data_IF_982347076726
#
_entry.id   IF_982347076726
#
_cell.length_a   1.000
_cell.length_b   1.000
_cell.length_c   1.000
_cell.angle_alpha   90.00
_cell.angle_beta   90.00
_cell.angle_gamma   90.00
#
_symmetry.space_group_name_H-M   'P 1'
#
loop_
_entity.id
_entity.type
_entity.pdbx_description
1 polymer ?
#
# COMPACT_ATOMS: atom_id res chain seq x y z
N UNK A 1 10.74 -10.61 -2.14
CA UNK A 1 11.29 -12.05 -1.60
C UNK A 1 10.98 -12.91 -2.62
N UNK A 2 12.22 -14.18 -2.66
CA UNK A 2 11.93 -14.89 -4.15
C UNK A 2 11.04 -16.02 -3.58
N UNK A 3 10.90 -16.76 -1.83
CA UNK A 3 10.08 -17.35 -1.67
C UNK A 3 8.69 -16.70 -1.55
N UNK A 4 8.41 -16.02 -1.22
CA UNK A 4 7.28 -15.49 -1.11
C UNK A 4 6.54 -15.35 -2.56
N UNK A 5 7.24 -15.17 -3.56
CA UNK A 5 6.75 -14.83 -5.09
C UNK A 5 6.19 -16.24 -5.34
N UNK A 6 7.38 -17.50 -5.01
CA UNK A 6 6.94 -18.99 -5.43
C UNK A 6 5.74 -19.36 -4.84
N UNK A 7 5.25 -18.95 -3.23
CA UNK A 7 3.78 -19.41 -2.79
C UNK A 7 3.05 -18.23 -3.79
N UNK A 8 3.09 -17.34 -4.12
CA UNK A 8 2.04 -16.59 -4.77
C UNK A 8 2.07 -16.92 -6.17
N UNK A 9 2.80 -17.65 -6.96
CA UNK A 9 2.79 -18.25 -8.29
C UNK A 9 2.68 -19.75 -7.94
N UNK A 10 2.28 -20.45 -7.11
CA UNK A 10 1.68 -22.14 -6.59
C UNK A 10 0.23 -21.60 -6.43
N UNK A 11 -0.09 -20.82 -5.56
CA UNK A 11 -1.41 -20.03 -5.31
C UNK A 11 -2.51 -19.77 -6.62
N UNK A 12 -1.60 -18.90 -7.57
CA UNK A 12 -2.16 -18.73 -8.54
C UNK A 12 -2.25 -19.77 -9.49
N UNK A 13 -1.35 -20.88 -9.92
CA UNK A 13 -1.78 -22.14 -10.66
C UNK A 13 -2.95 -23.01 -9.98
N UNK A 14 -2.94 -23.20 -8.57
CA UNK A 14 -4.05 -23.90 -8.15
C UNK A 14 -5.11 -23.16 -8.28
N UNK A 15 -5.21 -21.93 -8.17
CA UNK A 15 -6.47 -21.63 -8.32
C UNK A 15 -7.35 -21.38 -9.86
N UNK A 16 -6.62 -21.77 -10.82
CA UNK A 16 -7.13 -22.28 -12.66
C UNK A 16 -7.85 -21.01 -13.32
N UNK A 17 -7.47 -19.64 -12.18
CA UNK A 17 -7.69 -18.32 -13.16
C UNK A 17 -6.55 -17.79 -13.95
N UNK A 18 -7.18 -17.82 -15.39
CA UNK A 18 -6.19 -17.72 -16.36
C UNK A 18 -6.05 -16.02 -16.50
N UNK A 19 -6.45 -15.06 -15.69
CA UNK A 19 -6.25 -13.41 -15.70
C UNK A 19 -5.65 -13.18 -14.83
N UNK A 20 -4.56 -14.32 -13.97
CA UNK A 20 -4.13 -14.06 -12.69
C UNK A 20 -2.43 -14.02 -13.63
N UNK A 21 -1.68 -13.00 -13.53
CA UNK A 21 -0.36 -12.95 -14.16
C UNK A 21 0.68 -13.62 -13.16
N UNK A 22 1.85 -13.90 -13.96
CA UNK A 22 2.92 -14.47 -12.83
C UNK A 22 3.48 -13.06 -11.90
N UNK A 23 3.82 -13.54 -10.70
CA UNK A 23 4.16 -12.80 -9.82
C UNK A 23 6.01 -12.04 -9.95
N UNK A 24 5.76 -10.49 -9.56
CA UNK A 24 7.30 -10.08 -10.33
C UNK A 24 7.65 -9.24 -8.78
N UNK A 25 8.94 -9.28 -9.47
CA UNK A 25 9.81 -8.72 -8.15
C UNK A 25 9.56 -7.08 -8.57
N UNK A 26 9.18 -6.46 -7.44
CA UNK A 26 8.96 -4.98 -7.72
C UNK A 26 9.56 -4.39 -6.42
N UNK A 27 10.56 -3.40 -6.03
CA UNK A 27 10.71 -2.47 -4.98
C UNK A 27 9.89 -1.38 -5.50
N UNK A 28 9.39 -0.66 -4.87
CA UNK A 28 8.64 0.59 -4.71
C UNK A 28 9.52 1.62 -4.84
N UNK A 29 10.85 1.84 -4.03
CA UNK A 29 11.49 2.56 -4.78
C UNK A 29 12.43 3.03 -5.93
N UNK A 30 12.19 2.08 -7.03
CA UNK A 30 12.86 2.27 -8.11
C UNK A 30 12.22 2.65 -8.56
N UNK A 31 13.39 3.96 -9.44
CA UNK A 31 12.49 4.90 -10.57
C UNK A 31 11.29 3.99 -11.48
N UNK A 32 11.48 3.08 -12.02
CA UNK A 32 10.93 2.66 -13.38
C UNK A 32 10.39 1.08 -12.79
N UNK A 33 8.80 0.90 -12.72
CA UNK A 33 8.61 -0.30 -12.44
C UNK A 33 8.30 -1.13 -13.81
N UNK A 34 8.63 -2.61 -13.47
CA UNK A 34 8.24 -3.84 -14.43
C UNK A 34 6.68 -4.04 -14.68
N UNK A 35 6.38 -2.78 -15.01
CA UNK A 35 4.69 -2.86 -15.10
C UNK A 35 3.81 -1.90 -15.90
N UNK A 36 3.30 -2.50 -16.93
CA UNK A 36 2.24 -1.33 -17.69
C UNK A 36 1.11 -0.70 -16.72
N UNK A 37 0.88 0.37 -17.66
CA UNK A 37 0.20 0.86 -16.87
C UNK A 37 -1.37 0.07 -16.61
N UNK A 38 -2.37 0.77 -15.87
CA UNK A 38 -3.21 -0.26 -15.01
C UNK A 38 -4.22 1.04 -14.60
N UNK A 39 -4.98 0.36 -14.62
CA UNK A 39 -6.66 1.00 -13.59
C UNK A 39 -6.45 1.52 -12.20
N UNK A 40 -6.05 0.22 -11.45
CA UNK A 40 -5.95 0.25 -9.92
C UNK A 40 -4.74 -0.53 -9.30
N UNK A 41 -4.05 -0.14 -8.20
CA UNK A 41 -3.13 -0.03 -7.44
C UNK A 41 -3.52 -1.20 -6.25
N UNK A 42 -3.70 -1.86 -5.71
CA UNK A 42 -3.96 -2.69 -4.10
C UNK A 42 -2.57 -2.62 -3.51
N UNK A 43 -2.52 -1.92 -2.27
CA UNK A 43 -1.32 -2.43 -1.34
C UNK A 43 -1.62 -2.49 0.05
N UNK A 44 -1.40 -3.72 0.60
CA UNK A 44 -2.33 -4.17 1.68
C UNK A 44 -0.95 -4.34 2.68
N UNK A 45 -0.83 -3.56 3.83
CA UNK A 45 0.00 -3.42 4.82
C UNK A 45 1.29 -2.97 4.57
N UNK A 46 2.25 -2.98 3.32
CA UNK A 46 3.33 -2.91 3.00
C UNK A 46 4.07 -1.77 3.65
N UNK A 47 3.32 -0.65 3.67
CA UNK A 47 3.60 0.70 4.44
C UNK A 47 3.86 0.88 5.73
N UNK A 48 3.17 -0.45 6.22
CA UNK A 48 3.60 -0.13 7.78
C UNK A 48 4.88 -1.13 8.10
N UNK A 49 4.89 -2.02 7.35
CA UNK A 49 6.68 -3.22 7.65
C UNK A 49 7.67 -2.97 6.28
N UNK A 50 7.73 -1.58 6.14
CA UNK A 50 8.59 -0.75 5.31
C UNK A 50 9.28 0.34 5.82
N UNK A 51 10.10 0.88 5.28
CA UNK A 51 10.70 1.83 5.51
C UNK A 51 10.20 3.25 4.77
N UNK A 52 9.89 4.83 5.29
CA UNK A 52 8.85 5.63 4.99
C UNK A 52 9.44 5.71 3.43
N UNK A 53 10.57 5.53 2.92
CA UNK A 53 10.34 5.64 1.53
C UNK A 53 9.98 4.83 0.43
N UNK A 54 9.85 3.69 1.44
CA UNK A 54 8.93 2.47 0.17
C UNK A 54 7.36 3.24 0.14
N UNK A 55 7.32 3.76 1.03
CA UNK A 55 5.72 4.36 0.88
C UNK A 55 5.67 6.01 -0.20
N UNK A 56 6.75 6.52 -0.11
CA UNK A 56 7.00 7.64 -0.90
C UNK A 56 7.09 7.35 -2.37
N UNK A 57 7.61 6.20 -2.48
CA UNK A 57 8.16 5.14 -4.08
C UNK A 57 6.84 4.44 -4.63
N UNK A 58 6.41 3.98 -3.66
CA UNK A 58 4.89 3.58 -3.92
C UNK A 58 4.16 4.90 -4.19
N UNK A 59 3.88 5.39 -3.71
CA UNK A 59 3.22 6.89 -4.51
C UNK A 59 3.36 7.68 -6.07
N UNK A 60 4.76 7.41 -5.81
CA UNK A 60 5.31 7.94 -6.98
C UNK A 60 5.50 7.67 -8.27
N UNK A 61 5.53 5.99 -7.91
CA UNK A 61 5.46 4.99 -8.70
C UNK A 61 3.79 4.79 -8.95
N UNK A 62 2.72 4.75 -8.00
CA UNK A 62 1.49 4.57 -8.59
C UNK A 62 1.51 6.10 -9.74
N UNK A 63 1.91 7.06 -9.29
CA UNK A 63 1.30 8.29 -10.28
C UNK A 63 1.56 8.16 -12.08
N UNK A 64 3.09 7.61 -11.71
CA UNK A 64 3.51 6.62 -13.04
C UNK A 64 3.13 5.87 -13.79
N UNK A 65 1.86 4.88 -13.10
CA UNK A 65 1.56 3.65 -13.68
C UNK A 65 -0.09 3.64 -14.14
N UNK A 66 -1.08 4.79 -12.91
CA UNK A 66 -1.94 4.52 -13.30
C UNK A 66 -2.29 5.06 -14.29
N UNK A 67 -3.24 4.58 -14.90
CA UNK A 67 -3.91 5.38 -15.99
C UNK A 67 -4.48 6.83 -15.37
N UNK A 68 -5.32 7.94 -16.43
CA UNK A 68 -6.04 9.07 -15.87
C UNK A 68 -7.11 8.90 -15.27
N UNK A 69 -7.34 9.04 -13.95
CA UNK A 69 -8.24 8.93 -12.70
C UNK A 69 -8.22 7.00 -12.47
N UNK A 70 -7.20 6.05 -12.53
CA UNK A 70 -6.72 5.58 -11.99
C UNK A 70 -6.98 5.40 -10.67
N UNK A 71 -6.73 4.70 -9.53
CA UNK A 71 -7.11 4.53 -8.01
C UNK A 71 -5.99 3.68 -7.41
N UNK A 72 -5.20 4.22 -6.43
CA UNK A 72 -4.51 3.63 -5.46
C UNK A 72 -5.40 2.97 -4.00
N UNK A 73 -5.30 1.92 -3.76
CA UNK A 73 -6.00 1.53 -2.28
C UNK A 73 -4.98 1.18 -1.42
N UNK A 74 -4.50 2.18 -0.24
CA UNK A 74 -3.57 1.41 0.55
C UNK A 74 -4.56 0.82 1.76
N UNK A 75 -4.62 -0.59 1.83
CA UNK A 75 -5.17 -1.24 3.41
C UNK A 75 -4.34 -1.41 4.67
N UNK A 76 -4.84 -1.62 5.81
CA UNK A 76 -4.10 -1.45 7.12
C UNK A 76 -4.60 -0.62 7.86
N UNK A 77 -3.93 -0.98 9.51
CA UNK A 77 -4.25 -0.16 10.68
C UNK A 77 -3.46 1.33 10.77
N UNK A 78 -4.18 2.59 9.90
CA UNK A 78 -3.62 3.64 10.11
C UNK A 78 -4.07 4.20 11.82
N UNK A 79 -3.07 5.23 11.66
CA UNK A 79 -3.45 6.40 12.87
C UNK A 79 -4.33 7.43 12.31
N UNK A 80 -5.26 7.64 12.82
CA UNK A 80 -6.39 9.05 12.22
C UNK A 80 -6.52 9.98 13.10
N UNK A 81 -6.05 11.77 12.82
CA UNK A 81 -5.80 12.72 13.65
C UNK A 81 -6.97 13.12 14.45
N UNK A 82 -7.14 13.25 15.73
CA UNK A 82 -8.72 13.50 16.19
C UNK A 82 -9.21 12.32 17.23
N UNK A 83 -8.89 11.05 16.10
CA UNK A 83 -9.69 9.61 16.81
C UNK A 83 -8.45 8.81 17.56
N UNK A 84 -8.88 8.30 18.55
CA UNK A 84 -8.37 7.16 19.58
C UNK A 84 -7.82 6.11 18.94
N UNK A 85 -6.60 5.90 18.82
CA UNK A 85 -5.93 4.13 18.47
C UNK A 85 -6.28 3.18 18.95
N UNK A 86 -6.86 2.16 18.37
CA UNK A 86 -7.35 1.28 18.77
C UNK A 86 -6.18 0.42 19.49
N UNK A 87 -6.34 -0.03 20.95
CA UNK A 87 -5.38 -1.39 21.87
C UNK A 87 -4.63 -2.35 20.87
N UNK A 88 -5.58 -2.91 20.16
CA UNK A 88 -4.68 -4.15 19.51
C UNK A 88 -3.71 -3.21 18.27
N UNK A 89 -3.69 -1.72 17.68
CA UNK A 89 -3.27 -1.23 16.38
C UNK A 89 -1.92 -0.81 17.04
N UNK A 90 -1.87 -0.47 18.32
CA UNK A 90 -0.70 0.41 19.68
C UNK A 90 -0.18 -1.12 19.52
N UNK A 91 -0.54 -1.80 19.89
CA UNK A 91 0.23 -2.89 19.98
C UNK A 91 1.00 -3.76 19.21
N UNK A 92 0.15 -3.38 17.78
CA UNK A 92 1.03 -3.98 16.65
C UNK A 92 2.29 -2.92 16.23
N UNK A 93 1.57 -1.61 16.47
CA UNK A 93 2.53 -0.60 16.48
C UNK A 93 4.38 -0.26 17.02
N UNK A 94 3.90 -1.25 18.26
CA UNK A 94 4.66 -1.31 19.62
C UNK A 94 5.74 -2.58 18.56
N UNK A 95 5.46 -3.92 18.43
CA UNK A 95 5.88 -4.74 18.04
C UNK A 95 6.86 -4.58 16.36
N UNK A 96 6.19 -3.84 15.79
CA UNK A 96 6.97 -3.67 14.30
C UNK A 96 7.55 -2.39 14.40
N UNK A 97 7.85 -1.39 15.64
CA UNK A 97 8.98 -0.48 15.93
C UNK A 97 9.93 -1.09 16.76
N UNK A 98 9.30 -2.57 17.51
CA UNK A 98 10.71 -3.69 18.45
C UNK A 98 11.49 -4.04 17.41
N UNK A 99 10.61 -4.93 16.06
CA UNK A 99 11.70 -5.36 14.81
C UNK A 99 12.47 -4.76 14.07
N UNK A 100 11.69 -3.80 13.89
CA UNK A 100 12.68 -2.74 13.28
C UNK A 100 12.28 -1.21 13.36
N UNK A 101 13.06 -0.32 14.00
CA UNK A 101 12.37 1.07 14.10
C UNK A 101 12.14 2.59 13.00
N UNK A 102 12.27 1.66 11.15
CA UNK A 102 11.85 2.26 10.40
C UNK A 102 10.16 1.73 10.03
N UNK A 103 9.92 0.51 10.61
CA UNK A 103 8.59 0.29 10.76
C UNK A 103 7.58 1.03 11.83
N UNK A 104 6.15 0.89 11.69
CA UNK A 104 4.95 1.34 12.57
C UNK A 104 3.84 1.71 11.58
N UNK A 105 3.07 1.87 12.28
CA UNK A 105 1.93 2.74 11.51
C UNK A 105 2.08 4.03 11.27
N UNK A 106 1.70 3.94 9.82
CA UNK A 106 1.15 5.71 8.98
C UNK A 106 0.35 6.35 9.69
N UNK A 107 0.51 7.51 9.74
CA UNK A 107 -0.83 8.75 9.97
C UNK A 107 -1.29 8.90 8.40
N UNK A 108 -3.07 8.56 8.26
CA UNK A 108 -3.45 9.25 7.02
C UNK A 108 -2.87 10.61 6.86
N UNK A 109 -3.26 11.54 7.79
CA UNK A 109 -2.58 12.57 7.07
C UNK A 109 -1.11 12.87 6.52
N UNK A 110 0.00 12.01 7.16
CA UNK A 110 1.19 12.20 6.63
C UNK A 110 1.38 11.41 4.94
N UNK A 111 0.73 10.31 5.18
CA UNK A 111 0.49 9.65 3.79
C UNK A 111 -0.52 10.55 2.49
N UNK A 112 -1.50 11.30 3.43
CA UNK A 112 -2.30 12.42 1.90
C UNK A 112 -1.41 13.62 2.03
N UNK A 113 -0.48 14.09 2.38
CA UNK A 113 0.19 15.29 2.52
C UNK A 113 1.39 14.57 1.43
N UNK A 114 2.07 13.15 1.36
CA UNK A 114 2.86 13.38 0.61
C UNK A 114 2.23 12.75 -1.04
N UNK A 115 1.11 12.18 -1.10
CA UNK A 115 0.11 12.12 -2.11
C UNK A 115 -0.08 13.21 -3.29
N UNK A 116 1.46 13.68 -3.89
CA UNK A 116 1.18 14.88 -4.67
C UNK A 116 0.71 14.18 -6.22
N UNK A 117 -0.13 14.74 -6.46
CA UNK A 117 -1.00 14.41 -8.09
C UNK A 117 -1.87 13.37 -7.50
N UNK A 118 -2.39 13.24 -6.62
CA UNK A 118 -3.69 12.09 -5.81
C UNK A 118 -4.95 13.45 -5.34
N UNK A 119 -6.03 12.94 -5.39
CA UNK A 119 -6.91 13.85 -4.95
C UNK A 119 -7.03 13.39 -2.84
N UNK A 120 -7.59 13.94 -2.08
CA UNK A 120 -7.34 13.83 -1.01
C UNK A 120 -7.97 12.29 -1.11
N UNK A 121 -7.69 11.49 -0.15
CA UNK A 121 -7.98 9.82 0.01
C UNK A 121 -9.59 9.77 0.47
N UNK A 122 -10.89 9.04 -0.09
CA UNK A 122 -11.79 8.82 0.30
C UNK A 122 -11.12 7.73 1.51
N UNK A 123 -12.17 7.93 2.69
CA UNK A 123 -11.38 6.44 3.93
C UNK A 123 -12.82 5.48 4.04
N UNK A 124 -12.35 4.23 3.89
CA UNK A 124 -13.43 3.09 4.42
C UNK A 124 -12.86 2.44 5.57
N UNK A 125 -14.25 2.70 6.79
CA UNK A 125 -13.82 1.61 7.81
C UNK A 125 -13.63 0.30 7.27
N UNK A 126 -12.46 -0.57 7.65
CA UNK A 126 -12.54 -2.38 7.57
C UNK A 126 -12.40 -2.51 8.71
N UNK A 127 -13.24 -4.29 9.14
CA UNK A 127 -12.97 -5.32 10.02
C UNK A 127 -11.67 -4.50 10.20
N UNK A 128 -11.59 -5.35 12.00
CA UNK A 128 -10.40 -5.31 12.71
C UNK A 128 -9.62 -4.03 12.85
N UNK A 129 -10.08 -2.90 12.72
CA UNK A 129 -9.80 -1.48 12.89
C UNK A 129 -8.52 -1.21 12.01
N UNK A 130 -9.07 -2.15 10.84
CA UNK A 130 -8.49 -1.40 9.45
C UNK A 130 -8.96 -0.20 8.81
N UNK A 131 -8.23 0.18 7.88
CA UNK A 131 -8.56 1.70 6.66
C UNK A 131 -8.32 1.27 5.32
N UNK A 132 -9.43 1.22 4.34
CA UNK A 132 -9.33 1.60 3.14
C UNK A 132 -8.89 3.10 2.95
N UNK A 133 -7.59 3.78 2.35
CA UNK A 133 -7.17 4.68 2.28
C UNK A 133 -7.38 4.58 0.15
N UNK A 134 -8.46 5.86 -0.39
CA UNK A 134 -8.73 5.08 -1.69
C UNK A 134 -8.35 6.55 -2.74
N UNK A 135 -7.29 6.54 -2.99
CA UNK A 135 -6.15 7.51 -3.99
C UNK A 135 -7.16 8.03 -5.53
N UNK A 136 -7.30 8.83 -5.58
CA UNK A 136 -7.97 9.12 -7.13
C UNK A 136 -6.58 9.74 -8.04
N UNK A 137 -6.05 9.36 -8.68
CA UNK A 137 -5.32 10.08 -9.61
C UNK A 137 -5.80 11.37 -10.48
N UNK A 138 -5.48 12.47 -9.91
CA UNK A 138 -5.68 13.53 -10.52
C UNK A 138 -4.95 13.80 -11.77
N UNK A 139 -5.61 13.90 -12.72
CA UNK A 139 -4.81 14.31 -13.96
C UNK A 139 -4.25 15.08 -14.06
N UNK A 140 -3.36 15.53 -14.50
CA UNK A 140 -2.32 17.16 -14.50
C UNK A 140 -1.36 16.32 -14.80
#
# INVERSE_FOLDING_TARGET
DAANRDSIAAYSEDSGLANLMAPIDLDTTQAIWPVAACDAIFCANMVHIAPWQATLGLLAGAKRTLAPSGVLVLYGPFIEDGVPTAASNLAFDADLRARNSAWGLRRVAEIAAAAAGFDAPQRVAMPANNLCLVFVQNGL
#
